data_IF_898127608002
#
_entry.id   IF_898127608002
#
_cell.length_a   1.000
_cell.length_b   1.000
_cell.length_c   1.000
_cell.angle_alpha   90.00
_cell.angle_beta   90.00
_cell.angle_gamma   90.00
#
_symmetry.space_group_name_H-M   'P 1'
#
loop_
_entity.id
_entity.type
_entity.pdbx_description
1 polymer ?
#
# COMPACT_ATOMS: atom_id res chain seq x y z
N UNK A 1 26.98 -2.60 -23.03
CA UNK A 1 25.75 -1.65 -21.74
C UNK A 1 24.52 -2.15 -22.45
N UNK A 2 23.70 -3.22 -22.01
CA UNK A 2 22.24 -3.42 -22.34
C UNK A 2 21.21 -2.24 -21.55
N UNK A 3 20.57 -1.87 -21.94
CA UNK A 3 19.71 -0.78 -21.44
C UNK A 3 18.64 -2.10 -20.45
N UNK A 4 18.63 -1.64 -19.59
CA UNK A 4 17.69 -2.51 -18.23
C UNK A 4 16.05 -1.79 -18.21
N UNK A 5 15.39 -1.37 -19.33
CA UNK A 5 13.80 -1.33 -18.91
C UNK A 5 13.19 -1.15 -20.19
N UNK A 6 12.37 -1.96 -21.00
CA UNK A 6 11.75 -1.25 -21.94
C UNK A 6 10.29 -0.59 -21.45
N UNK A 7 10.33 0.46 -21.49
CA UNK A 7 8.97 1.01 -20.27
C UNK A 7 8.22 0.88 -21.91
N UNK A 8 8.83 0.53 -22.74
CA UNK A 8 7.69 0.95 -24.75
C UNK A 8 6.94 -0.05 -24.85
N UNK A 9 7.28 -1.07 -23.76
CA UNK A 9 6.37 -2.44 -24.48
C UNK A 9 4.97 -2.51 -23.46
N UNK A 10 4.82 -1.54 -22.78
CA UNK A 10 3.46 -1.58 -21.73
C UNK A 10 2.39 -0.97 -22.17
N UNK A 11 2.15 0.65 -23.65
CA UNK A 11 1.41 0.59 -24.31
C UNK A 11 1.32 1.98 -23.40
N UNK A 12 1.91 2.17 -23.04
CA UNK A 12 1.64 4.20 -22.20
C UNK A 12 1.80 5.06 -23.15
N UNK A 13 0.60 5.72 -23.24
CA UNK A 13 0.44 6.74 -24.72
C UNK A 13 1.00 8.33 -23.81
N UNK A 14 1.04 9.00 -24.90
CA UNK A 14 1.81 10.39 -24.60
C UNK A 14 0.80 11.54 -24.21
N UNK A 15 -0.49 10.95 -23.27
CA UNK A 15 -1.59 12.02 -22.83
C UNK A 15 -1.39 11.58 -21.34
N UNK A 16 -0.52 10.37 -21.00
CA UNK A 16 -0.95 9.99 -19.93
C UNK A 16 -0.22 10.51 -18.72
N UNK A 17 -0.95 11.03 -17.34
CA UNK A 17 -0.08 11.07 -16.07
C UNK A 17 0.25 9.78 -15.48
N UNK A 18 1.19 8.92 -15.39
CA UNK A 18 1.09 8.06 -15.13
C UNK A 18 0.91 7.80 -13.49
N UNK A 19 0.55 7.38 -12.97
CA UNK A 19 0.40 7.26 -11.67
C UNK A 19 0.45 5.25 -11.19
N UNK A 20 1.09 5.30 -10.45
CA UNK A 20 1.82 3.43 -9.72
C UNK A 20 1.66 3.42 -8.43
N UNK A 21 0.40 2.46 -7.88
CA UNK A 21 0.96 2.03 -6.60
C UNK A 21 2.07 0.63 -6.44
N UNK A 22 3.51 0.74 -5.82
CA UNK A 22 4.18 -0.51 -6.18
C UNK A 22 3.99 -1.24 -4.74
N UNK A 23 3.86 -2.37 -4.86
CA UNK A 23 4.63 -3.42 -4.13
C UNK A 23 5.49 -4.01 -4.60
N UNK A 24 6.74 -4.08 -4.00
CA UNK A 24 8.23 -4.72 -4.28
C UNK A 24 9.13 -5.86 -3.30
N UNK A 25 9.74 -6.25 -4.27
CA UNK A 25 10.60 -7.43 -3.36
C UNK A 25 11.70 -7.13 -4.22
N UNK A 26 12.84 -6.49 -3.57
CA UNK A 26 14.14 -6.14 -4.42
C UNK A 26 14.98 -7.55 -4.45
N UNK A 27 14.67 -7.98 -3.24
CA UNK A 27 15.71 -10.12 -2.86
C UNK A 27 15.47 -10.37 -4.22
N UNK A 28 14.01 -10.72 -5.05
CA UNK A 28 13.52 -10.99 -5.72
C UNK A 28 14.27 -11.06 -7.14
N UNK A 29 14.74 -9.47 -7.22
CA UNK A 29 15.05 -8.91 -8.55
C UNK A 29 16.50 -9.47 -8.84
N UNK A 30 17.05 -9.46 -7.29
CA UNK A 30 18.32 -9.97 -7.50
C UNK A 30 19.51 -8.92 -7.40
N UNK A 31 20.72 -8.93 -7.84
CA UNK A 31 21.92 -8.24 -7.75
C UNK A 31 21.41 -6.30 -8.31
N UNK A 32 21.19 -5.53 -7.50
CA UNK A 32 20.90 -4.21 -8.26
C UNK A 32 22.21 -3.28 -7.73
N UNK A 33 22.48 -2.53 -8.82
CA UNK A 33 23.92 -1.96 -8.25
C UNK A 33 23.17 -0.54 -7.87
N UNK A 34 23.48 0.02 -6.99
CA UNK A 34 23.04 1.12 -6.26
C UNK A 34 21.42 0.53 -5.26
N UNK A 35 21.30 -0.81 -5.61
CA UNK A 35 19.97 -0.90 -4.54
C UNK A 35 18.68 -0.18 -4.77
N UNK A 36 17.89 -0.05 -3.71
CA UNK A 36 16.83 1.17 -3.81
C UNK A 36 16.79 2.17 -4.71
N UNK A 37 17.62 2.74 -4.39
CA UNK A 37 17.37 4.26 -4.74
C UNK A 37 17.34 4.28 -6.59
N UNK A 38 18.41 3.03 -6.55
CA UNK A 38 18.95 2.80 -8.49
C UNK A 38 17.49 2.18 -8.97
N UNK A 39 16.40 1.64 -8.54
CA UNK A 39 15.08 1.15 -8.25
C UNK A 39 14.47 2.21 -8.53
N UNK A 40 14.07 3.41 -7.68
CA UNK A 40 13.19 4.25 -7.78
C UNK A 40 13.33 5.19 -8.73
N UNK A 41 15.18 5.40 -9.44
CA UNK A 41 15.29 6.03 -10.40
C UNK A 41 14.82 5.48 -11.61
N UNK A 42 15.16 3.99 -12.15
CA UNK A 42 14.78 3.82 -13.11
C UNK A 42 12.73 3.82 -13.12
N UNK A 43 12.61 3.68 -11.71
CA UNK A 43 10.92 3.95 -12.11
C UNK A 43 10.94 5.05 -12.37
N UNK A 44 11.38 6.12 -12.19
CA UNK A 44 10.72 7.77 -12.29
C UNK A 44 11.51 8.13 -13.86
N UNK A 45 12.07 7.12 -14.15
CA UNK A 45 13.00 7.47 -15.69
C UNK A 45 11.89 6.41 -16.88
N UNK A 46 11.16 5.42 -16.25
CA UNK A 46 10.42 5.12 -16.87
C UNK A 46 8.84 5.84 -16.77
N UNK A 47 8.58 6.24 -16.11
CA UNK A 47 7.19 6.85 -15.90
C UNK A 47 7.37 8.30 -16.72
N UNK A 48 8.61 9.17 -16.57
CA UNK A 48 8.55 9.94 -17.23
C UNK A 48 8.53 11.88 -16.34
N UNK A 49 8.33 12.62 -16.38
CA UNK A 49 8.19 13.76 -15.97
C UNK A 49 6.96 14.10 -15.40
N UNK A 50 5.71 13.67 -15.68
CA UNK A 50 4.34 12.92 -15.98
C UNK A 50 4.40 12.45 -14.62
N UNK A 51 4.99 11.42 -14.44
CA UNK A 51 4.75 10.19 -13.33
C UNK A 51 5.01 10.42 -11.84
N UNK A 52 4.06 9.17 -11.39
CA UNK A 52 3.79 9.51 -9.59
C UNK A 52 3.63 8.10 -9.20
N UNK A 53 4.79 8.31 -8.38
CA UNK A 53 5.13 6.59 -7.86
C UNK A 53 4.78 7.01 -6.45
N UNK A 54 3.71 5.50 -5.88
CA UNK A 54 3.20 5.34 -4.56
C UNK A 54 3.40 4.35 -3.99
N UNK A 55 3.44 4.32 -3.11
CA UNK A 55 4.31 2.69 -2.03
C UNK A 55 3.62 2.80 -0.78
N UNK A 56 2.94 1.84 -0.25
CA UNK A 56 2.46 1.70 1.43
C UNK A 56 3.18 2.02 2.13
N UNK A 57 3.67 2.80 2.78
CA UNK A 57 4.59 2.82 4.18
C UNK A 57 3.96 2.31 5.92
N UNK A 58 3.30 1.51 5.77
CA UNK A 58 2.33 1.10 7.10
C UNK A 58 3.33 0.61 8.57
N UNK A 59 2.76 0.95 9.40
CA UNK A 59 3.45 1.37 10.62
C UNK A 59 3.06 0.32 11.72
N UNK A 60 2.51 -1.06 11.14
CA UNK A 60 1.76 -1.56 12.16
C UNK A 60 2.13 -1.89 13.60
N UNK A 61 3.09 -1.89 14.10
CA UNK A 61 3.51 -1.86 15.18
C UNK A 61 2.74 -0.53 15.98
N UNK A 62 2.39 0.31 15.31
CA UNK A 62 1.74 1.73 16.38
C UNK A 62 -0.17 1.02 16.21
N UNK A 63 -0.03 -0.24 17.37
CA UNK A 63 -1.19 -1.18 16.81
C UNK A 63 -1.35 -1.45 18.64
N UNK A 64 -2.88 -1.82 18.35
CA UNK A 64 -2.90 -2.67 20.30
C UNK A 64 -2.34 -3.79 20.61
N UNK A 65 -1.26 -4.13 21.47
CA UNK A 65 -0.25 -4.79 21.65
C UNK A 65 -1.34 -6.45 22.20
N UNK A 66 -2.08 -6.18 22.54
CA UNK A 66 -3.31 -7.50 22.48
C UNK A 66 -3.70 -8.34 21.72
N UNK A 67 -3.11 -7.65 20.28
CA UNK A 67 -3.82 -8.38 18.82
C UNK A 67 -2.15 -8.85 18.45
N UNK A 68 -1.33 -8.36 18.68
CA UNK A 68 -0.05 -8.92 18.11
C UNK A 68 0.68 -10.52 18.32
N UNK A 69 1.04 -11.01 17.30
CA UNK A 69 1.20 -12.27 17.07
C UNK A 69 2.88 -12.77 16.59
N UNK A 70 2.78 -11.60 16.35
CA UNK A 70 4.47 -12.09 15.40
C UNK A 70 5.81 -10.78 15.47
N UNK A 71 6.36 -10.98 16.66
CA UNK A 71 6.16 -11.80 18.16
C UNK A 71 4.63 -10.94 19.08
N UNK A 72 3.88 -12.02 19.91
CA UNK A 72 3.28 -11.71 20.93
C UNK A 72 3.95 -10.92 22.11
N UNK A 73 3.32 -10.21 22.75
CA UNK A 73 4.32 -9.35 23.56
C UNK A 73 3.59 -9.46 25.38
N UNK A 74 3.87 -10.11 26.72
CA UNK A 74 3.16 -10.53 27.33
C UNK A 74 1.92 -9.50 28.07
N UNK A 75 1.04 -9.90 28.75
CA UNK A 75 0.06 -8.98 28.97
C UNK A 75 -0.09 -7.79 29.90
N UNK A 76 1.26 -8.19 30.46
CA UNK A 76 2.05 -7.14 31.78
C UNK A 76 2.39 -6.13 30.97
N UNK A 77 2.76 -6.18 29.70
CA UNK A 77 3.23 -5.10 28.62
C UNK A 77 2.47 -4.23 28.37
N UNK A 78 1.24 -4.62 27.96
CA UNK A 78 0.04 -4.20 27.15
C UNK A 78 -0.44 -2.66 27.35
N UNK A 79 -0.13 -2.17 28.58
CA UNK A 79 -1.19 -0.52 29.22
C UNK A 79 0.58 -0.18 29.13
N UNK A 80 1.27 -0.73 29.66
CA UNK A 80 2.89 0.39 29.49
C UNK A 80 3.22 1.00 27.87
N UNK A 81 2.84 -0.40 26.86
CA UNK A 81 3.39 -0.11 25.36
C UNK A 81 2.30 0.83 25.07
N UNK A 82 0.53 1.24 25.60
CA UNK A 82 0.03 1.72 24.89
C UNK A 82 0.48 3.36 25.65
N UNK A 83 0.61 3.34 26.80
CA UNK A 83 1.35 4.62 27.35
C UNK A 83 2.43 5.15 27.03
N UNK A 84 3.54 4.61 26.55
CA UNK A 84 4.60 4.97 25.48
C UNK A 84 4.88 4.58 24.19
N UNK A 85 4.36 4.00 23.36
CA UNK A 85 4.36 4.23 22.05
C UNK A 85 4.27 5.33 21.38
N UNK A 86 5.55 6.14 20.33
CA UNK A 86 5.09 7.39 20.37
C UNK A 86 3.77 7.93 19.16
N UNK A 87 3.73 8.56 19.01
CA UNK A 87 2.38 9.22 18.14
C UNK A 87 3.41 9.13 16.61
N UNK A 88 2.42 8.57 15.80
CA UNK A 88 2.87 8.63 14.45
C UNK A 88 3.43 10.07 14.16
N UNK A 89 4.39 10.33 13.27
CA UNK A 89 4.42 10.94 12.66
C UNK A 89 5.31 10.67 11.51
N UNK A 90 5.07 11.63 9.94
CA UNK A 90 5.21 11.09 8.52
C UNK A 90 6.78 11.07 8.70
N UNK A 91 7.37 11.85 9.21
CA UNK A 91 8.95 12.19 8.66
C UNK A 91 9.88 11.24 9.77
N UNK A 92 8.73 10.93 10.48
CA UNK A 92 10.38 10.28 11.84
C UNK A 92 10.16 8.46 11.96
N UNK A 93 8.76 8.19 11.84
CA UNK A 93 8.34 6.57 12.11
C UNK A 93 8.75 5.82 10.76
N UNK A 94 9.24 4.88 11.56
CA UNK A 94 10.04 4.31 9.99
C UNK A 94 8.87 2.91 10.26
N UNK A 95 8.68 2.41 8.55
CA UNK A 95 8.08 1.80 8.44
C UNK A 95 8.10 -0.04 8.54
N UNK A 96 7.66 -0.79 8.56
CA UNK A 96 7.31 -2.00 9.37
C UNK A 96 6.92 -3.35 8.09
N UNK A 97 7.53 -3.80 7.84
CA UNK A 97 7.51 -5.50 7.11
C UNK A 97 7.00 -4.92 5.79
N UNK A 98 6.84 -3.30 5.13
CA UNK A 98 7.06 -3.42 3.43
C UNK A 98 7.68 -3.18 2.53
N UNK A 99 9.50 -3.23 2.99
CA UNK A 99 10.44 -3.71 2.71
C UNK A 99 11.51 -2.36 2.71
N UNK A 100 12.56 -2.24 1.22
CA UNK A 100 13.07 -1.36 1.43
C UNK A 100 12.81 -0.25 0.37
N UNK A 101 11.99 -0.64 -0.61
CA UNK A 101 11.15 0.40 -1.35
C UNK A 101 10.71 1.73 -0.80
N UNK A 102 9.22 1.31 -0.26
CA UNK A 102 8.57 2.10 0.51
C UNK A 102 9.52 2.97 1.52
N UNK A 103 10.46 2.07 2.13
CA UNK A 103 11.33 3.18 3.56
C UNK A 103 12.55 3.71 2.84
N UNK A 104 12.66 3.78 1.77
CA UNK A 104 13.38 4.41 0.50
C UNK A 104 12.65 5.84 0.26
N UNK A 105 11.33 5.39 -0.09
CA UNK A 105 10.90 6.52 -0.73
C UNK A 105 10.27 7.45 -0.22
N UNK A 106 9.68 7.12 0.90
CA UNK A 106 8.81 8.32 2.09
C UNK A 106 10.68 9.09 2.44
N UNK A 107 11.20 8.76 2.49
CA UNK A 107 12.73 10.05 2.40
C UNK A 107 13.03 10.46 1.46
N UNK A 108 12.56 10.11 0.20
CA UNK A 108 13.00 10.83 -1.12
C UNK A 108 12.63 12.36 -1.37
N UNK A 109 13.86 13.02 -1.87
CA UNK A 109 13.37 14.60 -1.71
C UNK A 109 12.50 14.72 -2.66
N UNK A 110 11.46 15.55 -2.06
CA UNK A 110 10.08 15.80 -2.35
C UNK A 110 8.64 14.91 -2.18
N UNK A 111 9.21 13.92 -1.80
CA UNK A 111 8.47 12.76 -0.94
C UNK A 111 7.42 13.32 -0.68
N UNK A 112 5.99 12.45 -0.76
CA UNK A 112 4.96 13.07 0.36
C UNK A 112 4.46 11.90 1.58
N UNK A 113 3.88 11.83 2.33
CA UNK A 113 3.48 10.83 3.05
C UNK A 113 1.91 10.75 3.68
N UNK A 114 1.19 10.07 3.76
CA UNK A 114 -0.33 10.58 4.14
C UNK A 114 -0.11 10.12 5.51
N UNK A 115 -1.13 10.72 6.28
CA UNK A 115 -0.95 11.04 8.13
C UNK A 115 -1.49 9.73 8.47
N UNK A 116 -1.97 8.60 7.63
CA UNK A 116 -2.73 7.78 8.89
C UNK A 116 -1.61 7.08 9.75
N UNK A 117 -1.94 7.04 11.13
CA UNK A 117 -1.04 6.05 11.80
C UNK A 117 -0.42 5.04 11.61
N UNK A 118 -0.99 3.93 11.06
CA UNK A 118 -0.77 2.38 10.81
C UNK A 118 -0.44 2.18 9.22
N UNK A 119 -1.80 2.59 8.45
CA UNK A 119 -1.48 2.74 7.22
C UNK A 119 -1.39 3.79 6.05
N UNK A 120 -0.45 4.46 6.36
CA UNK A 120 0.19 5.60 5.65
C UNK A 120 0.65 5.48 4.34
N UNK A 121 0.36 6.06 3.31
CA UNK A 121 1.24 5.96 2.21
C UNK A 121 2.19 7.00 1.60
N UNK A 122 3.65 6.42 0.79
CA UNK A 122 4.21 7.91 0.44
C UNK A 122 4.07 8.02 -0.79
N UNK A 123 4.24 8.89 -1.38
CA UNK A 123 3.98 9.42 -3.30
C UNK A 123 5.12 10.45 -3.31
N UNK A 124 5.20 10.12 -4.53
CA UNK A 124 6.59 10.72 -5.14
C UNK A 124 6.45 10.91 -6.81
N UNK A 125 6.20 12.63 -7.08
CA UNK A 125 5.95 13.04 -8.32
C UNK A 125 4.44 14.16 -7.98
N UNK A 126 3.74 14.68 -9.75
CA UNK A 126 2.73 15.66 -9.78
C UNK A 126 1.92 15.20 -8.64
N UNK A 127 1.13 14.04 -8.49
CA UNK A 127 0.00 13.53 -8.10
C UNK A 127 0.19 13.13 -6.29
N UNK A 128 1.16 13.64 -6.17
CA UNK A 128 1.67 13.21 -4.73
C UNK A 128 0.90 13.86 -3.39
N UNK A 129 0.49 14.98 -3.96
CA UNK A 129 0.05 16.09 -2.56
C UNK A 129 -1.25 15.60 -2.96
N UNK A 130 -1.80 15.35 -3.89
CA UNK A 130 -3.85 14.81 -3.67
C UNK A 130 -3.70 13.58 -3.52
N UNK A 131 -2.70 12.88 -3.45
CA UNK A 131 -2.72 11.22 -3.36
C UNK A 131 -2.81 11.36 -1.95
N UNK A 132 -1.99 11.78 -0.79
CA UNK A 132 -1.38 12.05 0.09
C UNK A 132 -2.52 12.65 1.32
N UNK A 133 -2.98 13.86 0.70
CA UNK A 133 -3.33 14.48 1.85
C UNK A 133 -4.53 13.86 2.33
N UNK A 134 -5.18 14.40 3.78
CA UNK A 134 -6.63 14.04 4.03
C UNK A 134 -6.78 12.72 4.53
N UNK A 135 -6.10 12.21 4.49
CA UNK A 135 -5.97 10.54 4.82
C UNK A 135 -6.78 10.36 6.58
N UNK A 136 -7.92 10.15 6.01
CA UNK A 136 -8.80 10.33 8.41
C UNK A 136 -8.04 9.10 9.13
N UNK A 137 -7.89 9.34 10.14
CA UNK A 137 -7.30 8.41 10.94
C UNK A 137 -8.46 7.32 11.27
N UNK A 138 -10.07 7.50 11.30
CA UNK A 138 -10.90 6.16 11.20
C UNK A 138 -10.79 5.40 9.99
N UNK A 139 -10.43 5.61 8.35
CA UNK A 139 -10.34 4.94 7.26
C UNK A 139 -8.97 4.50 7.15
N UNK A 140 -8.73 3.43 7.45
CA UNK A 140 -7.09 2.84 6.84
C UNK A 140 -6.77 2.70 5.52
N UNK A 141 -7.85 2.15 5.01
CA UNK A 141 -7.82 1.76 3.49
C UNK A 141 -9.18 1.89 2.81
N UNK A 142 -10.08 2.90 3.16
CA UNK A 142 -11.45 2.92 3.02
C UNK A 142 -11.51 4.49 1.71
N UNK A 143 -12.53 4.71 1.76
CA UNK A 143 -13.03 6.04 0.87
C UNK A 143 -12.33 6.98 0.97
N UNK A 144 -12.04 7.41 2.92
CA UNK A 144 -11.02 8.56 3.10
C UNK A 144 -9.74 8.47 3.12
N UNK A 145 -9.17 7.61 2.20
CA UNK A 145 -7.78 6.45 2.18
C UNK A 145 -7.05 7.08 0.89
N UNK A 146 -5.31 6.99 0.48
CA UNK A 146 -5.32 7.17 -0.31
C UNK A 146 -5.76 6.23 -1.53
N UNK A 147 -5.82 4.76 -1.52
CA UNK A 147 -6.68 3.92 -2.05
C UNK A 147 -7.88 4.74 -2.99
N UNK A 148 -8.57 4.93 -2.49
CA UNK A 148 -9.74 5.82 -3.13
C UNK A 148 -9.36 7.09 -4.02
N UNK A 149 -8.34 7.70 -4.04
CA UNK A 149 -7.78 8.58 -4.28
C UNK A 149 -6.96 8.05 -5.96
N UNK A 150 -5.98 6.96 -5.33
CA UNK A 150 -5.46 6.30 -6.77
C UNK A 150 -6.28 5.50 -7.56
N UNK A 151 -7.43 5.27 -7.47
CA UNK A 151 -8.60 4.72 -8.01
C UNK A 151 -9.66 6.15 -9.25
N UNK A 152 -9.83 6.96 -8.25
CA UNK A 152 -10.21 8.15 -8.80
C UNK A 152 -9.00 8.68 -10.03
N UNK A 153 -7.67 8.72 -9.97
CA UNK A 153 -6.55 8.81 -10.77
C UNK A 153 -6.30 7.62 -12.38
N UNK A 154 -7.24 6.88 -12.13
CA UNK A 154 -6.72 5.80 -13.22
C UNK A 154 -5.27 5.09 -12.73
N UNK A 155 -4.98 4.79 -11.85
CA UNK A 155 -3.45 4.52 -11.13
C UNK A 155 -3.34 2.96 -11.77
N UNK A 156 -2.31 2.30 -12.25
CA UNK A 156 -2.07 1.09 -11.85
C UNK A 156 -1.00 0.27 -10.86
N UNK A 157 -1.06 -1.08 -10.77
CA UNK A 157 -0.12 -1.63 -9.36
C UNK A 157 0.18 -2.54 -10.12
N UNK A 158 1.83 -2.18 -9.33
CA UNK A 158 2.80 -2.97 -9.96
C UNK A 158 3.19 -3.85 -8.73
N UNK A 159 2.76 -5.44 -9.04
CA UNK A 159 3.60 -6.30 -7.84
C UNK A 159 4.74 -6.92 -8.52
N UNK A 160 5.85 -6.87 -7.92
CA UNK A 160 7.18 -6.88 -8.40
C UNK A 160 7.89 -7.67 -7.22
N UNK A 161 7.54 -8.74 -7.77
CA UNK A 161 8.45 -10.18 -6.69
C UNK A 161 7.85 -10.32 -5.82
N UNK A 162 6.05 -9.90 -5.68
CA UNK A 162 5.41 -10.45 -4.45
C UNK A 162 4.56 -10.56 -4.99
N UNK A 163 3.49 -11.78 -4.00
CA UNK A 163 2.18 -12.61 -4.50
C UNK A 163 0.68 -11.61 -4.06
N UNK A 164 -0.12 -12.25 -4.33
CA UNK A 164 -1.47 -10.97 -4.64
C UNK A 164 -1.69 -10.68 -3.38
N UNK A 165 -1.37 -11.39 -2.39
CA UNK A 165 -1.67 -11.20 -0.54
C UNK A 165 -0.82 -10.24 -0.27
N UNK A 166 0.25 -9.33 -0.94
CA UNK A 166 0.70 -8.07 -0.67
C UNK A 166 -0.05 -7.15 -1.69
N UNK A 167 -1.59 -7.44 -2.56
CA UNK A 167 -2.32 -6.14 -3.08
C UNK A 167 -2.88 -5.32 -2.40
N UNK A 168 -2.05 -4.21 -1.73
CA UNK A 168 -3.18 -3.34 -0.82
C UNK A 168 -4.66 -2.69 -1.49
N UNK A 169 -4.25 -2.64 -3.02
CA UNK A 169 -5.50 -2.65 -3.46
C UNK A 169 -7.16 -3.08 -3.21
N UNK A 170 -6.99 -4.69 -3.09
CA UNK A 170 -7.71 -5.15 -2.75
C UNK A 170 -8.51 -4.90 -1.07
N UNK A 171 -8.30 -4.26 -0.39
CA UNK A 171 -8.67 -3.65 1.21
C UNK A 171 -9.58 -2.80 0.69
N UNK A 172 -9.43 -1.74 -0.77
CA UNK A 172 -10.65 -0.75 -0.65
C UNK A 172 -11.83 -1.61 -1.22
N UNK A 173 -11.67 -2.80 -1.70
CA UNK A 173 -12.54 -3.36 -2.12
C UNK A 173 -13.44 -4.37 -0.74
N UNK A 174 -12.69 -4.58 0.39
CA UNK A 174 -13.66 -4.88 1.42
C UNK A 174 -14.26 -3.68 2.52
N UNK A 175 -13.83 -2.17 2.34
CA UNK A 175 -14.88 -1.22 2.41
C UNK A 175 -16.07 -1.01 1.60
N UNK A 176 -15.81 -1.55 0.48
CA UNK A 176 -17.08 -1.84 -0.49
C UNK A 176 -17.80 -2.75 -0.70
N UNK A 177 -17.40 -4.46 0.22
CA UNK A 177 -18.14 -5.37 0.70
C UNK A 177 -19.53 -5.08 1.32
N UNK A 178 -20.56 -5.98 1.06
CA UNK A 178 -22.12 -5.02 1.21
C UNK A 178 -22.01 -5.59 3.11
N UNK A 179 -21.18 -6.71 3.29
CA UNK A 179 -21.73 -6.50 4.81
C UNK A 179 -19.92 -6.57 5.82
N UNK A 180 -19.22 -5.46 5.71
CA UNK A 180 -17.80 -5.06 6.53
C UNK A 180 -18.06 -5.60 7.88
N UNK A 181 -17.47 -6.70 8.21
CA UNK A 181 -17.08 -6.41 9.99
C UNK A 181 -16.19 -5.12 10.23
N UNK A 182 -17.15 -4.98 11.40
CA UNK A 182 -16.35 -4.05 12.04
C UNK A 182 -15.65 -3.77 13.10
N UNK A 183 -14.54 -3.14 13.74
CA UNK A 183 -13.91 -3.51 14.54
C UNK A 183 -13.53 -2.41 15.35
N UNK A 184 -12.68 -2.65 16.58
CA UNK A 184 -11.99 -1.77 17.33
C UNK A 184 -10.43 -1.94 16.68
N UNK A 185 -9.92 -0.11 16.74
CA UNK A 185 -8.61 0.17 15.84
C UNK A 185 -8.08 1.11 16.68
N UNK A 186 -6.83 0.31 17.89
CA UNK A 186 -5.88 1.74 18.32
C UNK A 186 -4.64 1.59 18.20
N UNK A 187 -4.58 2.86 18.04
CA UNK A 187 -3.31 3.55 17.88
C UNK A 187 -3.13 4.69 18.57
N UNK A 188 -1.03 5.26 18.45
CA UNK A 188 -0.93 6.52 18.92
C UNK A 188 -0.78 7.18 17.99
N UNK A 189 -1.34 8.89 18.21
CA UNK A 189 -1.93 9.33 17.20
C UNK A 189 -1.22 11.27 18.07
N UNK A 190 -0.57 12.32 17.02
CA UNK A 190 -1.01 13.53 17.95
C UNK A 190 -2.24 13.96 17.30
N UNK A 191 -3.08 14.68 18.26
CA UNK A 191 -3.92 15.58 18.41
C UNK A 191 -3.63 16.82 18.58
N UNK A 192 -3.84 18.11 18.18
CA UNK A 192 -3.12 19.73 18.66
C UNK A 192 -1.89 19.45 19.11
N UNK A 193 -0.93 18.77 18.67
CA UNK A 193 0.28 18.61 19.11
C UNK A 193 0.85 18.02 20.55
N UNK A 194 -0.85 17.20 21.08
CA UNK A 194 -0.55 16.12 22.08
C UNK A 194 -0.83 14.71 21.60
N UNK A 195 0.19 13.91 21.68
CA UNK A 195 0.38 12.50 21.92
C UNK A 195 -0.69 11.81 22.68
N UNK A 196 -1.72 11.34 21.95
CA UNK A 196 -2.90 10.42 22.30
C UNK A 196 -2.81 9.08 22.08
N UNK A 197 -3.07 7.83 22.95
CA UNK A 197 -3.62 6.58 22.44
C UNK A 197 -5.43 6.80 22.03
N UNK A 198 -5.51 6.57 20.98
CA UNK A 198 -6.97 6.60 20.36
C UNK A 198 -7.44 5.07 19.88
N UNK A 199 -8.60 5.19 20.29
CA UNK A 199 -9.78 3.90 19.67
C UNK A 199 -10.51 4.45 18.73
N UNK A 200 -10.69 3.83 17.39
CA UNK A 200 -11.82 4.12 15.99
C UNK A 200 -12.33 2.55 16.01
N UNK A 201 -13.66 2.95 15.34
CA UNK A 201 -14.26 1.59 14.64
C UNK A 201 -13.84 1.96 13.11
N UNK A 202 -13.47 1.07 12.68
CA UNK A 202 -12.94 0.62 11.29
C UNK A 202 -13.53 -0.82 10.48
N UNK A 203 -13.21 -1.29 9.66
CA UNK A 203 -13.43 -2.50 8.77
C UNK A 203 -12.26 -3.18 9.15
N UNK A 204 -12.97 -4.54 9.66
CA UNK A 204 -11.36 -5.45 9.92
C UNK A 204 -11.35 -6.25 8.37
N UNK A 205 -10.11 -5.79 7.97
CA UNK A 205 -9.47 -5.87 7.05
C UNK A 205 -8.83 -7.25 7.01
N UNK A 206 -8.39 -8.12 6.08
CA UNK A 206 -7.97 -9.36 5.86
C UNK A 206 -7.07 -9.92 4.29
N UNK A 207 -6.20 -10.29 4.49
CA UNK A 207 -5.05 -10.68 3.41
C UNK A 207 -5.70 -12.13 3.03
N UNK A 208 -6.40 -12.96 3.56
CA UNK A 208 -6.15 -14.12 3.90
C UNK A 208 -6.36 -15.07 2.58
N UNK A 209 -7.10 -14.46 1.62
CA UNK A 209 -7.64 -14.84 0.48
C UNK A 209 -7.12 -14.22 -0.79
N UNK A 210 -6.48 -13.66 -0.51
CA UNK A 210 -5.78 -12.14 -1.76
C UNK A 210 -5.28 -13.36 -2.68
N UNK A 211 -4.47 -14.19 -2.29
CA UNK A 211 -4.01 -15.58 -3.12
C UNK A 211 -5.01 -16.29 -4.42
N UNK A 212 -6.07 -16.28 -3.46
CA UNK A 212 -7.20 -16.90 -4.37
C UNK A 212 -7.72 -16.02 -5.32
N UNK A 213 -8.13 -14.66 -5.17
CA UNK A 213 -8.78 -13.53 -5.53
C UNK A 213 -8.25 -13.33 -6.45
N UNK A 214 -6.74 -13.24 -6.26
CA UNK A 214 -5.93 -12.48 -7.34
C UNK A 214 -5.43 -13.56 -8.57
N UNK A 215 -5.38 -15.02 -8.08
CA UNK A 215 -5.35 -15.81 -9.55
C UNK A 215 -6.65 -15.98 -10.25
N UNK A 216 -7.99 -15.54 -9.34
CA UNK A 216 -9.15 -15.71 -10.11
C UNK A 216 -9.08 -14.44 -10.97
N UNK A 217 -8.44 -13.40 -10.46
CA UNK A 217 -8.44 -12.00 -11.08
C UNK A 217 -7.83 -11.89 -12.28
N UNK A 218 -6.49 -12.97 -11.97
CA UNK A 218 -5.63 -13.08 -13.35
C UNK A 218 -6.05 -13.93 -14.45
N UNK A 219 -6.98 -14.89 -14.30
CA UNK A 219 -7.56 -15.63 -15.15
C UNK A 219 -8.73 -14.87 -16.11
N UNK A 220 -9.28 -14.17 -15.43
CA UNK A 220 -10.91 -13.59 -15.77
C UNK A 220 -9.92 -12.18 -16.72
N UNK A 221 -9.55 -11.56 -16.12
CA UNK A 221 -8.77 -10.10 -16.57
C UNK A 221 -7.57 -10.17 -16.90
N UNK A 222 -7.25 -8.88 -17.83
CA UNK A 222 -6.01 -8.81 -18.73
C UNK A 222 -4.76 -8.05 -17.84
N UNK A 223 -4.04 -8.73 -17.18
CA UNK A 223 -2.89 -8.52 -16.62
C UNK A 223 -1.53 -9.05 -16.88
N UNK A 224 -0.85 -7.50 -17.44
CA UNK A 224 0.29 -7.93 -17.88
C UNK A 224 1.60 -7.99 -16.97
N UNK A 225 2.07 -9.33 -17.73
CA UNK A 225 3.05 -9.77 -16.68
C UNK A 225 4.38 -9.71 -17.98
N UNK A 226 5.36 -9.96 -16.96
CA UNK A 226 7.24 -9.66 -17.20
C UNK A 226 7.97 -10.15 -16.18
N UNK A 227 9.14 -9.48 -16.68
CA UNK A 227 10.45 -9.93 -14.80
C UNK A 227 10.88 -8.76 -15.31
N UNK A 228 11.44 -8.21 -14.01
CA UNK A 228 12.44 -7.14 -13.69
C UNK A 228 13.65 -8.07 -13.16
N UNK A 229 14.95 -8.25 -13.59
CA UNK A 229 16.21 -8.98 -13.48
C UNK A 229 15.53 -10.39 -13.36
N UNK A 230 15.42 -11.29 -12.05
CA UNK A 230 14.69 -12.44 -12.11
C UNK A 230 13.39 -12.25 -11.15
N UNK A 231 12.72 -11.35 -11.14
CA UNK A 231 11.45 -11.36 -10.51
C UNK A 231 10.58 -11.08 -11.20
N UNK A 232 9.50 -12.06 -11.09
CA UNK A 232 8.06 -12.27 -12.00
C UNK A 232 7.15 -10.98 -11.27
N UNK A 233 6.89 -9.92 -12.28
CA UNK A 233 5.78 -8.74 -12.56
C UNK A 233 4.82 -8.81 -12.35
N UNK A 234 3.87 -8.26 -12.09
CA UNK A 234 2.45 -8.15 -12.87
C UNK A 234 2.09 -6.49 -12.66
N UNK A 235 1.36 -6.38 -13.91
CA UNK A 235 1.04 -4.79 -14.40
C UNK A 235 -0.46 -4.62 -14.27
N UNK A 236 -1.68 -4.01 -13.34
CA UNK A 236 -2.85 -4.12 -14.07
C UNK A 236 -3.53 -2.21 -13.44
N UNK A 237 -4.76 -2.25 -13.91
CA UNK A 237 -5.44 -0.53 -13.82
C UNK A 237 -5.83 -1.06 -12.34
N UNK A 238 -5.80 -0.70 -11.33
CA UNK A 238 -6.06 -0.26 -10.05
C UNK A 238 -7.73 -0.47 -10.04
N UNK A 239 -8.38 0.35 -10.83
CA UNK A 239 -9.98 0.47 -11.16
C UNK A 239 -10.31 -1.02 -10.88
N UNK A 240 -10.01 -1.86 -12.18
CA UNK A 240 -10.01 -2.83 -12.32
C UNK A 240 -10.28 -4.19 -11.47
N UNK A 241 -9.12 -4.25 -10.90
CA UNK A 241 -9.09 -4.57 -9.48
C UNK A 241 -9.95 -4.57 -8.41
N UNK A 242 -10.10 -3.56 -8.04
CA UNK A 242 -11.14 -3.44 -6.96
C UNK A 242 -12.64 -3.83 -7.64
N UNK A 243 -13.06 -3.08 -8.41
CA UNK A 243 -14.16 -3.89 -8.88
C UNK A 243 -14.47 -5.35 -9.18
N UNK A 244 -13.57 -6.08 -9.74
CA UNK A 244 -13.34 -7.50 -9.57
C UNK A 244 -13.77 -7.95 -8.03
N UNK A 245 -12.92 -7.17 -7.22
CA UNK A 245 -12.59 -8.09 -5.90
C UNK A 245 -13.53 -7.43 -5.00
N UNK A 246 -14.50 -6.83 -5.33
CA UNK A 246 -15.74 -6.03 -4.82
C UNK A 246 -16.66 -6.77 -4.98
N UNK A 247 -16.70 -7.76 -6.47
CA UNK A 247 -17.84 -8.46 -6.90
C UNK A 247 -17.73 -9.84 -6.26
N UNK A 248 -15.82 -10.37 -6.42
CA UNK A 248 -16.00 -11.65 -5.89
C UNK A 248 -15.93 -12.09 -4.88
N UNK A 249 -15.78 -10.69 -3.82
CA UNK A 249 -15.96 -10.98 -2.11
C UNK A 249 -17.23 -11.24 -1.99
N UNK A 250 -18.24 -10.43 -2.96
CA UNK A 250 -19.24 -10.49 -2.27
C UNK A 250 -20.39 -11.82 -2.90
N UNK A 251 -19.36 -12.77 -3.72
CA UNK A 251 -19.22 -14.05 -4.05
C UNK A 251 -19.29 -15.33 -3.27
N UNK A 252 -18.23 -14.75 -2.77
CA UNK A 252 -16.66 -15.91 -2.16
C UNK A 252 -16.95 -15.88 -0.60
N UNK A 253 -16.88 -14.44 0.21
CA UNK A 253 -17.11 -14.27 1.51
C UNK A 253 -18.46 -14.71 1.90
N UNK A 254 -18.72 -14.92 3.38
CA UNK A 254 -19.51 -15.33 4.39
C UNK A 254 -20.20 -13.72 4.05
N UNK A 255 -21.41 -13.60 4.27
CA UNK A 255 -22.38 -12.37 4.93
C UNK A 255 -22.17 -12.67 6.15
N UNK A 256 -22.10 -11.06 6.81
CA UNK A 256 -21.45 -11.29 8.56
C UNK A 256 -23.53 -11.08 8.66
N UNK A 257 -23.64 -11.82 9.51
CA UNK A 257 -24.57 -11.64 10.08
C UNK A 257 -25.17 -10.54 11.38
#
# INVERSE_FOLDING_TARGET
>A
MRDYCDAEKVGVNESFDPTILVHSSLRSVGFIPGFAPSFIQSLLSALGPSGTIVVPTHTGDNSDPAAWQAPPVPESWWQPIRDSIPAFDPATTITRVVGIVPETLRTWPGALRSAHPQTSFAALGPQAKHITEGHASDCRLGESSPLAKLEAVDAWVLLLGVGWDKCTAFHLAEYRFQSPRLEDNSFAINIDDQRQWITVKDVAITDEDFERLGADFERDCKVVRGTVGAAECRLFPLREAVAYATSWMNKNRAKTE
#
